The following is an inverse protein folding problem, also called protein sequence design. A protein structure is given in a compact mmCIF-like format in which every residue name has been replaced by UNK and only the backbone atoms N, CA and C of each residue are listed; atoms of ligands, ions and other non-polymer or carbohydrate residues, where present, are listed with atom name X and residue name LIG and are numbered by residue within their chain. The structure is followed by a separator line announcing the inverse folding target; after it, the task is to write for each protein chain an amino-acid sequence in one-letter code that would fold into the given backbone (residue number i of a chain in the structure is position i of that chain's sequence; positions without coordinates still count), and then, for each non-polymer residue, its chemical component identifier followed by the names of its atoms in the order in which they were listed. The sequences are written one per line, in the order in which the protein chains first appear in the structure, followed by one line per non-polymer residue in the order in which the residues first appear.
data_IF_901992979101
#
_entry.id   IF_901992979101
#
_cell.length_a   1.000
_cell.length_b   1.000
_cell.length_c   1.000
_cell.angle_alpha   90.00
_cell.angle_beta   90.00
_cell.angle_gamma   90.00
#
_symmetry.space_group_name_H-M   'P 1'
#
loop_
_entity.id
_entity.type
_entity.pdbx_description
1 polymer ?
#
# COMPACT_ATOMS: atom_id res chain seq x y z
N UNK A 1 0.74 7.78 6.46
CA UNK A 1 1.62 6.99 5.80
C UNK A 1 1.15 5.72 5.27
N UNK A 2 1.06 5.02 4.04
CA UNK A 2 0.68 3.47 3.74
C UNK A 2 1.24 2.47 3.00
N UNK A 3 2.35 2.93 2.87
CA UNK A 3 3.43 2.80 1.99
C UNK A 3 4.23 1.33 2.73
N UNK A 4 4.23 0.90 3.63
CA UNK A 4 4.71 -0.35 4.55
C UNK A 4 3.86 -1.87 4.47
N UNK A 5 3.67 -1.75 3.38
CA UNK A 5 3.66 -3.11 2.69
C UNK A 5 4.77 -3.50 1.96
N UNK A 6 5.67 -4.72 2.43
CA UNK A 6 6.92 -5.00 2.11
C UNK A 6 6.67 -5.62 -0.01
N UNK A 7 5.60 -5.14 -0.43
CA UNK A 7 5.38 -5.48 -1.73
C UNK A 7 5.20 -4.12 -2.36
N UNK A 8 5.49 -2.87 -1.89
CA UNK A 8 5.85 -1.86 -2.37
C UNK A 8 7.29 -0.80 -2.22
N UNK A 9 8.18 -1.47 -1.40
CA UNK A 9 8.85 -0.79 -0.70
C UNK A 9 10.13 -0.67 -1.99
N UNK A 10 10.36 -1.13 -3.25
CA UNK A 10 10.54 -1.29 -4.60
C UNK A 10 10.79 -0.12 -4.87
N UNK A 11 9.38 0.57 -4.62
CA UNK A 11 8.76 1.91 -5.49
C UNK A 11 10.16 2.83 -5.09
N UNK A 12 10.54 2.74 -3.90
CA UNK A 12 11.95 4.13 -3.04
C UNK A 12 12.60 4.15 -3.91
N UNK A 13 13.20 3.24 -5.49
CA UNK A 13 14.08 3.39 -6.07
C UNK A 13 13.55 4.36 -6.91
N UNK A 14 12.75 5.04 -6.68
CA UNK A 14 12.32 6.13 -8.01
C UNK A 14 12.01 7.33 -7.09
N UNK A 15 12.30 7.08 -5.71
CA UNK A 15 11.97 8.56 -4.86
C UNK A 15 13.29 9.17 -4.94
N UNK A 16 13.38 10.46 -5.08
CA UNK A 16 14.63 11.03 -4.79
C UNK A 16 14.83 11.69 -3.87
N UNK A 17 14.08 11.31 -2.94
CA UNK A 17 14.76 11.73 -1.46
C UNK A 17 15.52 10.80 -1.03
N UNK A 18 15.54 9.11 -1.25
CA UNK A 18 16.34 8.06 -0.77
C UNK A 18 17.69 8.25 -1.79
N UNK A 19 18.46 8.18 -0.38
CA UNK A 19 19.99 8.12 -1.13
C UNK A 19 20.48 6.85 -1.49
N UNK A 20 21.39 7.59 -2.58
CA UNK A 20 21.89 6.03 -3.54
C UNK A 20 22.66 4.84 -2.40
N UNK A 21 22.91 5.22 -1.40
CA UNK A 21 23.27 3.86 -0.59
C UNK A 21 22.17 2.91 -0.41
N UNK A 22 21.02 3.33 0.12
CA UNK A 22 19.78 2.74 0.75
C UNK A 22 19.64 2.48 -1.22
N UNK A 23 19.15 2.98 -1.76
CA UNK A 23 19.13 2.31 -3.37
C UNK A 23 19.89 1.39 -4.05
N UNK A 24 21.07 1.19 -3.26
CA UNK A 24 21.70 0.45 -3.75
C UNK A 24 21.40 -1.06 -2.54
N UNK A 25 21.47 -0.95 -1.70
CA UNK A 25 21.12 -1.57 -0.90
C UNK A 25 19.15 -2.57 -0.99
N UNK A 26 18.48 -1.62 -1.64
CA UNK A 26 17.36 -2.47 -2.35
C UNK A 26 17.57 -2.96 -3.42
N UNK A 27 18.59 -2.67 -4.68
CA UNK A 27 18.88 -2.84 -5.85
C UNK A 27 19.40 -4.34 -5.76
N UNK A 28 19.82 -4.27 -4.37
CA UNK A 28 21.00 -5.97 -3.89
C UNK A 28 20.21 -6.81 -3.41
N UNK A 29 18.93 -6.23 -2.54
CA UNK A 29 18.13 -7.36 -2.11
C UNK A 29 17.23 -7.86 -2.81
N UNK A 30 16.84 -7.14 -4.28
CA UNK A 30 16.03 -7.40 -5.24
C UNK A 30 16.58 -8.45 -6.11
N UNK A 31 17.95 -8.59 -5.99
CA UNK A 31 18.53 -9.79 -6.77
C UNK A 31 18.92 -10.56 -6.00
N UNK A 32 19.26 -10.58 -5.20
CA UNK A 32 20.29 -11.84 -4.14
C UNK A 32 19.22 -12.33 -3.00
N UNK A 33 18.37 -11.59 -2.24
CA UNK A 33 17.39 -12.24 -1.52
C UNK A 33 15.91 -12.98 -2.11
N UNK A 34 16.34 -14.09 -1.71
CA UNK A 34 14.79 -15.20 -2.04
C UNK A 34 13.63 -14.59 -1.59
N UNK A 35 12.55 -14.93 -2.34
CA UNK A 35 11.17 -14.54 -1.66
C UNK A 35 10.30 -15.93 -0.68
N UNK A 36 10.36 -14.82 0.33
CA UNK A 36 10.07 -15.84 1.63
C UNK A 36 9.24 -16.25 1.21
N UNK A 37 8.65 -17.90 1.44
CA UNK A 37 7.65 -18.64 0.86
C UNK A 37 6.30 -18.78 1.82
N UNK A 38 6.11 -18.08 2.56
CA UNK A 38 5.11 -17.67 3.38
C UNK A 38 4.96 -15.93 3.13
N UNK A 39 4.22 -15.30 1.97
CA UNK A 39 4.04 -14.23 2.17
C UNK A 39 2.39 -13.81 2.54
N UNK A 40 2.29 -13.19 3.86
CA UNK A 40 1.13 -13.47 4.58
C UNK A 40 0.21 -12.09 3.32
N UNK A 41 -0.66 -12.93 3.32
CA UNK A 41 -1.71 -12.37 2.47
C UNK A 41 -2.99 -11.43 2.71
N UNK A 42 -2.07 -10.74 3.95
CA UNK A 42 -2.50 -9.12 4.55
C UNK A 42 -1.79 -8.75 5.16
N UNK A 43 -1.62 -7.27 5.11
CA UNK A 43 -0.27 -6.68 5.93
C UNK A 43 -0.34 -6.82 7.25
N UNK A 44 0.70 -7.97 7.72
CA UNK A 44 0.88 -7.90 9.36
C UNK A 44 1.95 -6.57 9.65
N UNK A 45 1.36 -5.90 10.62
CA UNK A 45 1.88 -4.88 11.35
C UNK A 45 2.96 -5.33 12.11
N UNK A 46 4.35 -4.94 12.31
CA UNK A 46 5.21 -5.76 12.96
C UNK A 46 5.08 -5.01 14.64
N UNK A 47 5.79 -5.51 15.52
CA UNK A 47 5.59 -4.85 16.94
C UNK A 47 6.37 -3.33 16.99
N UNK A 48 6.53 -2.19 17.28
CA UNK A 48 6.59 -1.06 17.03
C UNK A 48 8.34 -1.10 17.08
N UNK A 49 8.76 -1.67 18.24
CA UNK A 49 10.15 -2.15 19.04
C UNK A 49 10.75 -2.90 17.76
N UNK A 50 10.28 -3.49 16.69
CA UNK A 50 11.45 -4.21 15.63
C UNK A 50 11.19 -3.70 14.27
N UNK A 51 10.64 -2.07 14.33
CA UNK A 51 10.80 -1.57 12.96
C UNK A 51 12.18 -0.75 13.38
N UNK A 52 12.36 0.01 14.97
CA UNK A 52 13.37 0.70 14.85
C UNK A 52 14.61 0.35 14.26
N UNK A 53 14.60 -1.12 13.99
CA UNK A 53 16.16 -1.54 13.91
C UNK A 53 16.19 -2.06 12.03
N UNK A 54 15.08 -1.90 11.74
CA UNK A 54 15.13 -2.12 10.24
C UNK A 54 15.52 -1.38 9.35
N UNK A 55 16.19 -1.57 7.97
CA UNK A 55 16.70 -0.57 6.99
C UNK A 55 15.37 -1.10 6.01
N UNK A 56 15.07 -0.01 5.12
CA UNK A 56 14.64 -0.14 3.54
C UNK A 56 14.65 -1.68 2.86
N UNK A 57 15.95 -1.77 3.15
CA UNK A 57 16.36 -2.80 2.26
C UNK A 57 16.24 -4.31 2.65
N UNK A 58 15.75 -4.52 4.29
CA UNK A 58 15.08 -5.34 4.61
C UNK A 58 13.76 -5.95 4.27
N UNK A 59 13.27 -5.35 3.41
CA UNK A 59 11.50 -5.51 3.30
C UNK A 59 11.54 -5.48 1.58
N UNK A 60 12.87 -5.67 1.43
CA UNK A 60 13.09 -5.61 -0.67
C UNK A 60 13.54 -7.26 -0.76
N UNK A 61 13.24 -8.02 -1.78
CA UNK A 61 13.43 -9.01 -2.02
C UNK A 61 12.89 -9.82 -3.48
N UNK A 62 12.93 -10.78 -4.26
CA UNK A 62 12.74 -11.61 -5.42
C UNK A 62 11.41 -11.42 -5.84
N UNK A 63 10.35 -10.67 -4.67
CA UNK A 63 8.90 -10.74 -4.41
C UNK A 63 8.63 -9.43 -5.16
N UNK A 64 9.39 -8.48 -5.41
CA UNK A 64 9.72 -7.32 -5.89
C UNK A 64 9.20 -7.14 -8.28
N UNK A 65 10.13 -8.66 -8.10
CA UNK A 65 9.88 -8.53 -9.54
C UNK A 65 8.16 -8.98 -10.18
N UNK A 66 7.24 -9.51 -9.90
CA UNK A 66 5.90 -8.83 -10.29
C UNK A 66 4.99 -8.14 -10.06
N UNK A 67 6.00 -6.77 -9.31
CA UNK A 67 5.11 -5.17 -9.39
C UNK A 67 5.92 -4.95 -10.23
N UNK A 68 6.75 -4.79 -10.52
CA UNK A 68 7.89 -4.57 -11.72
C UNK A 68 7.10 -4.81 -13.10
N UNK A 69 7.01 -6.37 -13.17
CA UNK A 69 6.01 -6.88 -14.54
C UNK A 69 4.84 -6.15 -14.45
N UNK A 70 4.05 -5.81 -13.54
CA UNK A 70 2.83 -5.36 -13.39
C UNK A 70 2.68 -3.62 -13.66
N UNK A 71 3.75 -2.81 -13.44
CA UNK A 71 3.87 -1.83 -13.97
C UNK A 71 4.33 -1.56 -14.99
N UNK A 72 5.02 -2.70 -15.73
CA UNK A 72 5.67 -2.78 -17.04
C UNK A 72 6.84 -1.64 -17.23
N UNK A 73 7.51 -1.51 -15.62
CA UNK A 73 9.19 -1.41 -16.06
C UNK A 73 9.96 -2.57 -15.39
N UNK A 74 11.19 -1.89 -16.93
CA UNK A 74 11.92 -2.83 -16.93
C UNK A 74 13.10 -2.62 -15.89
N UNK A 75 13.70 -3.84 -15.34
CA UNK A 75 14.66 -3.82 -14.72
C UNK A 75 16.10 -4.07 -14.88
N UNK A 76 16.79 -3.65 -16.10
CA UNK A 76 17.53 -3.80 -16.67
C UNK A 76 18.88 -2.69 -16.03
N UNK A 77 18.23 -2.07 -15.39
CA UNK A 77 19.11 -0.93 -14.81
C UNK A 77 19.12 -1.54 -13.30
N UNK A 78 18.77 -2.26 -12.43
CA UNK A 78 19.24 -3.29 -11.38
C UNK A 78 20.44 -3.44 -11.09
N UNK A 79 21.02 -4.16 -11.87
CA UNK A 79 22.56 -4.87 -12.26
C UNK A 79 23.13 -3.55 -12.79
N UNK A 80 23.29 -2.81 -13.22
CA UNK A 80 24.08 -1.56 -13.21
C UNK A 80 24.52 -0.31 -12.40
N UNK A 81 25.49 0.13 -12.44
CA UNK A 81 25.95 1.02 -11.21
C UNK A 81 25.12 2.34 -11.04
N UNK A 82 24.69 2.39 -9.67
CA UNK A 82 23.83 3.92 -9.53
C UNK A 82 23.78 5.27 -10.03
N UNK A 83 25.28 5.46 -10.52
CA UNK A 83 25.58 6.72 -10.96
C UNK A 83 24.82 6.95 -12.15
N UNK A 84 24.89 6.04 -12.89
CA UNK A 84 24.11 5.63 -14.54
C UNK A 84 22.62 5.46 -14.27
N UNK A 85 22.16 5.23 -13.19
CA UNK A 85 20.82 5.20 -13.38
C UNK A 85 20.55 6.60 -13.90
N UNK A 86 21.22 7.95 -13.81
CA UNK A 86 19.88 8.99 -14.34
C UNK A 86 19.96 9.31 -15.55
N UNK A 87 20.66 8.65 -16.12
CA UNK A 87 20.92 8.57 -17.64
C UNK A 87 20.40 7.81 -18.09
N UNK A 88 19.70 6.64 -17.35
CA UNK A 88 19.29 5.26 -18.16
C UNK A 88 17.93 5.22 -18.58
N UNK A 89 17.61 5.15 -20.04
CA UNK A 89 16.04 4.86 -20.56
C UNK A 89 15.09 4.10 -19.44
N UNK A 90 15.51 2.99 -19.25
CA UNK A 90 14.85 2.28 -18.62
C UNK A 90 14.51 2.31 -17.17
N UNK A 91 15.25 3.22 -16.46
CA UNK A 91 15.02 3.85 -14.87
C UNK A 91 14.16 5.21 -15.34
N UNK A 92 15.09 5.81 -16.19
CA UNK A 92 13.76 7.23 -16.38
C UNK A 92 12.26 6.85 -17.06
N UNK A 93 12.22 6.08 -17.59
CA UNK A 93 10.64 5.24 -17.95
C UNK A 93 10.00 4.64 -16.37
N UNK A 94 10.64 4.25 -15.75
CA UNK A 94 10.28 3.93 -14.38
C UNK A 94 9.62 4.91 -13.37
N UNK A 95 10.47 5.86 -13.75
CA UNK A 95 10.42 7.13 -12.60
C UNK A 95 8.59 8.01 -13.12
N UNK A 96 8.91 7.57 -14.58
CA UNK A 96 7.35 8.60 -15.16
C UNK A 96 6.26 7.41 -14.64
N UNK A 97 6.62 6.00 -14.79
CA UNK A 97 5.28 5.40 -14.22
C UNK A 97 4.59 5.33 -13.17
N UNK A 98 6.03 5.52 -11.90
CA UNK A 98 5.33 5.68 -10.80
C UNK A 98 5.12 7.12 -10.39
N UNK A 99 5.91 7.42 -10.93
CA UNK A 99 4.87 9.17 -10.43
C UNK A 99 3.70 9.31 -11.03
N UNK A 100 3.04 8.51 -12.44
CA UNK A 100 1.98 8.70 -12.98
C UNK A 100 1.08 7.49 -11.95
N UNK A 101 1.29 7.16 -10.97
CA UNK A 101 0.32 6.04 -10.00
C UNK A 101 0.06 7.10 -9.00
N UNK A 102 -1.40 6.86 -9.26
CA UNK A 102 -2.45 7.48 -8.12
C UNK A 102 -2.24 6.91 -7.12
N UNK A 103 -1.74 7.20 -6.56
CA UNK A 103 -1.56 6.42 -5.12
C UNK A 103 -2.40 6.97 -4.38
N UNK A 104 -3.88 6.24 -3.72
CA UNK A 104 -4.74 6.03 -2.37
C UNK A 104 -5.52 7.60 -1.99
N UNK A 105 -5.07 8.61 -3.02
CA UNK A 105 -6.01 9.82 -2.99
C UNK A 105 -7.47 9.48 -3.52
N UNK A 106 -7.57 9.24 -4.16
CA UNK A 106 -8.99 9.05 -4.82
C UNK A 106 -10.04 7.71 -4.31
N UNK A 107 -9.25 7.30 -3.48
CA UNK A 107 -9.85 5.96 -2.85
C UNK A 107 -10.12 6.62 -1.25
N UNK A 108 -9.20 7.12 -0.73
CA UNK A 108 -9.87 7.84 0.53
C UNK A 108 -10.66 9.01 0.66
N UNK A 109 -10.02 9.86 -0.67
CA UNK A 109 -11.08 10.72 -0.79
C UNK A 109 -13.15 10.12 -1.21
N UNK A 110 -13.25 9.51 -2.06
CA UNK A 110 -13.74 8.87 -2.45
C UNK A 110 -15.09 8.38 -1.04
N UNK A 111 -13.98 7.11 -0.13
CA UNK A 111 -14.19 6.57 1.16
C UNK A 111 -14.50 8.16 1.84
N UNK A 112 -14.06 9.00 1.90
CA UNK A 112 -14.48 10.31 2.80
C UNK A 112 -16.11 10.78 2.25
N UNK A 113 -16.11 11.11 1.10
CA UNK A 113 -17.40 11.98 0.42
C UNK A 113 -18.35 11.05 0.77
N UNK A 114 -18.35 9.35 0.22
CA UNK A 114 -19.39 8.35 0.89
C UNK A 114 -19.64 8.60 2.42
N UNK A 115 -18.91 8.64 3.33
CA UNK A 115 -18.80 8.66 4.61
C UNK A 115 -19.54 10.06 4.91
N UNK A 116 -19.63 11.04 4.51
CA UNK A 116 -20.32 12.58 4.66
C UNK A 116 -21.17 12.70 3.96
N UNK A 117 -21.68 11.81 2.78
CA UNK A 117 -23.04 11.51 1.98
C UNK A 117 -23.81 11.26 2.61
N UNK A 118 -22.95 9.51 3.49
CA UNK A 118 -24.12 9.05 4.33
C UNK A 118 -24.42 9.84 5.41
N UNK A 119 -23.52 10.17 6.63
CA UNK A 119 -23.87 10.91 7.88
C UNK A 119 -24.92 11.98 7.27
N UNK A 120 -24.26 13.05 6.22
CA UNK A 120 -25.33 14.27 6.17
C UNK A 120 -26.79 13.38 5.85
N UNK A 121 -27.09 12.48 5.59
CA UNK A 121 -28.35 12.36 5.60
C UNK A 121 -29.14 11.66 6.79
N UNK A 122 -28.26 11.29 7.78
CA UNK A 122 -28.93 10.86 9.50
C UNK A 122 -28.86 11.67 9.94
N UNK A 123 -28.05 12.89 10.30
CA UNK A 123 -27.60 13.84 11.28
C UNK A 123 -26.78 15.19 10.72
N UNK A 124 -27.32 16.39 10.93
CA UNK A 124 -26.98 17.67 10.48
C UNK A 124 -25.83 18.31 11.31
N UNK A 125 -25.64 17.79 12.79
CA UNK A 125 -24.31 18.15 13.83
C UNK A 125 -23.22 17.61 14.08
N UNK A 126 -22.34 18.26 14.01
CA UNK A 126 -21.27 16.89 14.36
C UNK A 126 -21.19 16.43 15.25
N UNK A 127 -21.60 17.07 16.55
CA UNK A 127 -21.53 16.14 17.61
C UNK A 127 -22.10 14.79 17.65
N UNK A 128 -23.41 14.69 16.82
CA UNK A 128 -24.06 13.22 16.49
C UNK A 128 -23.21 12.58 14.86
N UNK A 129 -22.45 13.10 14.79
CA UNK A 129 -21.64 12.67 13.62
C UNK A 129 -20.55 12.05 14.70
N UNK A 130 -19.81 12.15 15.16
CA UNK A 130 -18.70 11.52 16.13
C UNK A 130 -19.40 10.70 16.99
N UNK A 131 -21.18 10.91 17.70
CA UNK A 131 -21.21 10.24 18.14
C UNK A 131 -21.66 8.49 17.26
N UNK A 132 -22.39 8.63 16.02
CA UNK A 132 -23.08 7.94 15.52
C UNK A 132 -21.39 6.87 15.37
N UNK A 133 -20.58 7.57 14.65
CA UNK A 133 -19.25 6.86 14.71
C UNK A 133 -18.89 5.74 15.66
N UNK A 134 -19.21 6.15 16.65
CA UNK A 134 -18.74 5.26 18.00
C UNK A 134 -19.46 4.48 17.98
N UNK A 135 -20.82 4.23 17.97
CA UNK A 135 -21.87 3.38 18.28
C UNK A 135 -21.67 2.26 16.69
N UNK A 136 -21.46 2.88 15.69
CA UNK A 136 -21.00 1.72 14.41
C UNK A 136 -19.52 0.78 14.78
N UNK A 137 -18.56 1.89 15.46
CA UNK A 137 -17.42 1.15 15.95
C UNK A 137 -17.90 -0.20 16.91
N UNK A 138 -18.28 0.09 17.77
CA UNK A 138 -19.37 -0.53 18.82
C UNK A 138 -19.76 -1.40 18.42
N UNK A 139 -21.02 -1.62 17.35
CA UNK A 139 -21.64 -2.21 17.01
C UNK A 139 -20.59 -3.41 16.21
N UNK A 140 -19.68 -3.04 15.64
CA UNK A 140 -18.66 -3.79 14.85
C UNK A 140 -18.10 -5.17 15.35
N UNK A 141 -17.71 -4.32 16.95
CA UNK A 141 -17.08 -5.40 17.68
C UNK A 141 -18.34 -6.43 18.60
N UNK A 142 -19.08 -5.69 18.23
CA UNK A 142 -20.45 -6.74 18.98
C UNK A 142 -20.72 -7.64 18.15
N UNK A 143 -20.66 -7.86 17.41
CA UNK A 143 -20.91 -8.43 15.98
C UNK A 143 -20.09 -8.64 14.82
N UNK A 144 -19.11 -9.37 15.26
CA UNK A 144 -17.89 -10.03 14.55
C UNK A 144 -18.86 -10.88 13.27
N UNK A 145 -18.18 -10.72 12.04
CA UNK A 145 -18.83 -11.41 11.06
C UNK A 145 -19.74 -11.15 10.15
N UNK A 146 -20.27 -10.33 10.08
CA UNK A 146 -21.38 -9.73 9.17
C UNK A 146 -20.60 -9.48 7.83
N UNK A 147 -20.42 -10.24 7.48
CA UNK A 147 -20.24 -10.08 5.58
C UNK A 147 -21.73 -10.19 5.20
N UNK A 148 -21.28 -9.81 3.68
CA UNK A 148 -22.43 -9.48 2.75
C UNK A 148 -23.11 -11.21 2.91
N UNK A 149 -23.05 -11.95 3.08
CA UNK A 149 -23.05 -13.22 3.13
C UNK A 149 -24.52 -14.08 4.25
N UNK A 150 -23.98 -12.80 5.26
CA UNK A 150 -25.09 -13.12 6.57
C UNK A 150 -26.11 -12.12 6.84
N UNK A 151 -26.40 -11.49 5.71
CA UNK A 151 -27.83 -10.74 5.38
C UNK A 151 -28.77 -11.80 4.25
N UNK A 152 -29.83 -11.74 5.60
CA UNK A 152 -31.07 -12.17 4.63
C UNK A 152 -31.54 -11.79 3.36
N UNK A 153 -31.40 -12.19 2.39
CA UNK A 153 -31.67 -11.47 1.02
C UNK A 153 -32.99 -11.61 1.07
N UNK A 154 -33.27 -10.30 0.89
CA UNK A 154 -34.94 -9.83 0.86
C UNK A 154 -35.55 -10.55 -0.46
N UNK A 155 -36.19 -11.40 0.36
CA UNK A 155 -36.86 -12.11 -1.02
C UNK A 155 -38.69 -10.99 -1.44
N UNK A 156 -38.14 -10.82 -2.63
CA UNK A 156 -39.17 -10.05 -3.04
C UNK A 156 -40.43 -10.80 -2.61
N UNK A 157 -41.38 -10.12 -2.30
CA UNK A 157 -42.63 -10.47 -2.45
C UNK A 157 -43.15 -9.98 -3.36
N UNK A 158 -43.90 -10.40 -3.97
CA UNK A 158 -44.72 -10.42 -5.22
C UNK A 158 -46.19 -9.75 -4.81
#
# INVERSE_FOLDING_TARGET
MWYLSESFVDLALFDPQVTALIKKNIARAILENEAPEDTPKRAFVPAASSISTKQLSDFASEESKPLFKGLKIKTSFLSKEIETWTGDRDFKAGVVVVRGLQVTNYMAERGITLIQAFITKITKREDQHQHLLQVVEEHRWLQPGTSKQGLPSKSRQQ
#
